data_IF_541485246539
#
_entry.id   IF_541485246539
#
_cell.length_a   1.000
_cell.length_b   1.000
_cell.length_c   1.000
_cell.angle_alpha   90.00
_cell.angle_beta   90.00
_cell.angle_gamma   90.00
#
_symmetry.space_group_name_H-M   'P 1'
#
loop_
_entity.id
_entity.type
_entity.pdbx_description
1 polymer ?
#
# COMPACT_ATOMS: atom_id res chain seq x y z
N UNK A 1 16.72 -2.39 -9.58
CA UNK A 1 15.41 -2.98 -10.61
C UNK A 1 15.90 -3.10 -11.56
N UNK A 2 15.14 -3.89 -12.25
CA UNK A 2 15.86 -4.51 -13.49
C UNK A 2 14.87 -3.55 -14.57
N UNK A 3 15.94 -2.81 -15.81
CA UNK A 3 15.21 -1.82 -16.42
C UNK A 3 13.87 -2.46 -16.98
N UNK A 4 14.56 -4.15 -18.33
CA UNK A 4 12.88 -4.56 -18.38
C UNK A 4 11.96 -4.07 -17.99
N UNK A 5 12.04 -4.60 -16.57
CA UNK A 5 10.41 -4.70 -15.30
C UNK A 5 10.36 -2.93 -15.67
N UNK A 6 11.37 -2.11 -15.30
CA UNK A 6 10.59 -0.81 -15.89
C UNK A 6 9.92 -0.26 -16.75
N UNK A 7 10.42 -0.89 -17.29
CA UNK A 7 9.57 -0.56 -19.35
C UNK A 7 8.54 -1.09 -19.11
N UNK A 8 8.18 -2.45 -18.52
CA UNK A 8 6.71 -3.39 -18.41
C UNK A 8 6.30 -2.40 -17.81
N UNK A 9 6.42 -1.74 -16.29
CA UNK A 9 5.62 -0.53 -15.50
C UNK A 9 5.22 0.35 -16.12
N UNK A 10 6.27 1.02 -17.31
CA UNK A 10 5.89 2.01 -18.62
C UNK A 10 4.49 1.84 -18.66
N UNK A 11 4.83 0.58 -19.48
CA UNK A 11 3.56 0.83 -20.58
C UNK A 11 2.31 -0.18 -19.72
N UNK A 12 2.23 -0.74 -18.65
CA UNK A 12 1.31 -0.64 -18.07
C UNK A 12 0.71 0.46 -17.22
N UNK A 13 1.67 1.12 -17.06
CA UNK A 13 0.87 3.04 -16.22
C UNK A 13 0.28 3.47 -17.59
N UNK A 14 0.63 3.52 -18.90
CA UNK A 14 0.00 4.33 -19.70
C UNK A 14 -1.06 3.70 -20.04
N UNK A 15 -1.19 2.01 -20.28
CA UNK A 15 -2.75 1.38 -20.32
C UNK A 15 -4.01 1.81 -19.53
N UNK A 16 -3.46 1.78 -17.86
CA UNK A 16 -3.80 2.08 -17.05
C UNK A 16 -4.25 3.99 -17.05
N UNK A 17 -3.52 4.94 -17.74
CA UNK A 17 -4.12 5.95 -17.83
C UNK A 17 -5.01 5.79 -18.79
N UNK A 18 -5.19 5.07 -20.00
CA UNK A 18 -6.20 5.10 -20.85
C UNK A 18 -7.43 4.40 -20.66
N UNK A 19 -7.17 3.91 -19.37
CA UNK A 19 -8.50 3.35 -19.05
C UNK A 19 -8.51 1.82 -19.26
N UNK A 20 -7.51 1.09 -20.03
CA UNK A 20 -7.28 -0.23 -20.22
C UNK A 20 -6.50 -0.92 -19.45
N UNK A 21 -6.37 -1.62 -18.47
CA UNK A 21 -5.23 -2.37 -18.39
C UNK A 21 -5.34 -2.57 -16.69
N UNK A 22 -5.42 -4.12 -16.00
CA UNK A 22 -5.00 -4.00 -14.64
C UNK A 22 -3.90 -4.77 -14.19
N UNK A 23 -2.87 -3.90 -13.07
CA UNK A 23 -2.01 -4.22 -12.73
C UNK A 23 -1.87 -5.06 -11.28
N UNK A 24 -1.28 -6.25 -11.23
CA UNK A 24 -1.37 -7.46 -10.47
C UNK A 24 0.11 -7.81 -10.45
N UNK A 25 0.77 -7.81 -8.83
CA UNK A 25 1.88 -8.59 -8.48
C UNK A 25 1.73 -9.61 -8.33
N UNK A 26 2.42 -10.52 -9.36
CA UNK A 26 2.55 -11.89 -9.07
C UNK A 26 3.32 -12.20 -7.74
N UNK A 27 2.53 -12.66 -6.59
CA UNK A 27 3.09 -13.67 -5.65
C UNK A 27 2.44 -14.31 -4.98
N UNK A 28 3.65 -15.50 -4.66
CA UNK A 28 2.88 -17.05 -3.94
C UNK A 28 2.44 -16.87 -2.62
N UNK A 29 1.58 -17.75 -2.40
CA UNK A 29 0.99 -17.63 -0.95
C UNK A 29 1.34 -17.43 0.01
N UNK A 30 3.12 -17.57 0.19
CA UNK A 30 4.18 -17.61 1.19
C UNK A 30 4.41 -15.72 1.19
N UNK A 31 5.07 -15.68 -0.46
CA UNK A 31 4.84 -13.98 -0.20
C UNK A 31 4.30 -13.31 -0.08
N UNK A 32 2.75 -13.22 -0.39
CA UNK A 32 1.61 -12.50 -0.27
C UNK A 32 1.53 -12.44 1.78
N UNK A 33 1.69 -13.70 1.87
CA UNK A 33 1.94 -13.54 3.69
C UNK A 33 2.76 -13.12 4.29
N UNK A 34 4.16 -12.89 4.00
CA UNK A 34 5.15 -11.84 4.28
C UNK A 34 4.92 -10.61 4.46
N UNK A 35 4.94 -10.16 2.94
CA UNK A 35 4.18 -8.78 2.53
C UNK A 35 2.89 -8.33 3.57
N UNK A 36 1.82 -8.88 3.68
CA UNK A 36 0.93 -8.54 4.38
C UNK A 36 1.14 -8.39 5.66
N UNK A 37 2.01 -9.17 6.10
CA UNK A 37 2.48 -9.44 7.64
C UNK A 37 3.29 -8.38 7.58
N UNK A 38 4.46 -8.30 6.93
CA UNK A 38 5.16 -6.85 7.21
C UNK A 38 4.53 -5.41 7.47
N UNK A 39 3.72 -5.26 6.12
CA UNK A 39 3.16 -4.16 6.34
C UNK A 39 2.14 -3.57 7.36
N UNK A 40 1.60 -4.82 8.01
CA UNK A 40 1.10 -4.98 9.34
C UNK A 40 2.02 -4.20 10.54
N UNK A 41 3.30 -4.85 10.56
CA UNK A 41 3.99 -4.63 11.18
C UNK A 41 4.57 -2.91 11.48
N UNK A 42 4.84 -2.60 10.07
CA UNK A 42 5.35 -1.49 9.46
C UNK A 42 4.60 -0.94 8.31
N UNK A 43 3.45 0.07 7.93
CA UNK A 43 3.09 0.56 7.18
C UNK A 43 4.01 1.46 6.53
N UNK A 44 4.96 2.51 7.25
CA UNK A 44 5.44 3.55 6.98
C UNK A 44 6.59 3.15 6.20
N UNK A 45 7.63 2.32 6.64
CA UNK A 45 8.23 1.25 6.26
C UNK A 45 8.21 0.67 4.45
N UNK A 46 6.82 -0.13 4.55
CA UNK A 46 6.53 -0.62 3.48
C UNK A 46 6.25 0.99 2.04
N UNK A 47 5.41 1.52 2.59
CA UNK A 47 5.23 2.86 2.01
C UNK A 47 6.92 3.39 1.40
N UNK A 48 7.77 3.98 2.41
CA UNK A 48 8.96 4.51 2.06
C UNK A 48 9.72 3.60 1.22
N UNK A 49 9.80 2.26 1.19
CA UNK A 49 10.10 1.51 0.14
C UNK A 49 9.74 1.94 -1.52
N UNK A 50 8.42 1.61 -1.62
CA UNK A 50 7.58 2.22 -2.82
C UNK A 50 8.92 3.45 -3.20
N UNK A 51 8.74 4.28 -2.57
CA UNK A 51 9.52 5.54 -2.70
C UNK A 51 10.91 5.80 -3.55
N UNK A 52 11.20 4.40 -2.91
CA UNK A 52 12.59 4.59 -3.16
C UNK A 52 13.05 3.85 -4.58
N UNK A 53 11.63 3.66 -5.43
CA UNK A 53 11.93 3.10 -6.67
C UNK A 53 12.29 4.15 -7.79
N UNK A 54 13.27 3.78 -7.96
CA UNK A 54 13.94 4.65 -9.11
C UNK A 54 14.34 4.08 -10.37
N UNK A 55 13.92 4.47 -11.27
CA UNK A 55 14.17 4.02 -12.56
C UNK A 55 15.55 3.91 -13.14
N UNK A 56 15.91 5.44 -12.91
CA UNK A 56 17.14 5.57 -13.39
C UNK A 56 18.45 4.89 -12.82
N UNK A 57 17.96 4.57 -11.53
CA UNK A 57 18.78 3.71 -11.30
C UNK A 57 19.02 2.24 -11.41
N UNK A 58 17.97 1.56 -12.53
CA UNK A 58 17.94 0.42 -13.02
C UNK A 58 18.86 -0.52 -13.85
N UNK A 59 19.22 -1.65 -13.34
CA UNK A 59 20.36 -2.30 -13.99
C UNK A 59 19.52 -3.71 -15.50
N UNK A 60 20.56 -3.22 -15.97
CA UNK A 60 20.26 -4.58 -17.35
C UNK A 60 21.33 -5.37 -17.09
N UNK A 61 20.92 -6.28 -17.72
CA UNK A 61 22.16 -7.81 -18.13
C UNK A 61 23.25 -7.32 -19.28
N UNK A 62 22.76 -6.62 -19.72
CA UNK A 62 23.54 -5.68 -21.05
C UNK A 62 23.46 -4.46 -20.93
N UNK A 63 24.72 -3.75 -20.87
CA UNK A 63 25.24 -2.34 -20.96
C UNK A 63 23.88 -1.73 -22.04
N UNK A 64 24.61 -2.62 -23.20
CA UNK A 64 23.79 -1.67 -24.63
C UNK A 64 22.49 -2.03 -24.46
N UNK A 65 21.78 -2.42 -23.83
CA UNK A 65 20.02 -2.69 -23.26
C UNK A 65 19.81 -1.66 -22.56
N UNK A 66 20.36 -1.27 -21.66
CA UNK A 66 20.95 -0.22 -20.46
C UNK A 66 20.09 0.91 -21.19
N UNK A 67 21.87 1.23 -21.63
CA UNK A 67 21.74 2.58 -22.51
C UNK A 67 20.92 2.85 -23.45
N UNK A 68 20.31 2.20 -24.31
CA UNK A 68 19.07 2.01 -25.73
C UNK A 68 18.05 2.28 -24.60
N UNK A 69 17.63 1.45 -23.34
CA UNK A 69 16.58 2.02 -22.47
C UNK A 69 16.37 3.33 -22.18
N UNK A 70 17.52 3.55 -21.46
CA UNK A 70 17.19 4.81 -20.81
C UNK A 70 17.26 5.92 -21.64
N UNK A 71 17.73 5.87 -22.82
CA UNK A 71 17.74 7.23 -23.88
C UNK A 71 16.15 7.21 -24.49
N UNK A 72 15.65 5.99 -24.44
CA UNK A 72 14.22 5.84 -24.78
C UNK A 72 13.41 6.50 -23.74
N UNK A 73 13.60 6.44 -22.65
CA UNK A 73 13.25 7.09 -21.86
C UNK A 73 13.43 8.36 -21.29
N UNK A 74 14.55 8.98 -21.57
CA UNK A 74 15.20 10.32 -21.65
C UNK A 74 14.16 11.05 -22.67
N UNK A 75 14.10 10.46 -23.61
CA UNK A 75 13.67 11.35 -25.17
C UNK A 75 12.03 11.32 -25.26
N UNK A 76 11.21 10.25 -24.34
CA UNK A 76 9.68 10.17 -24.14
C UNK A 76 9.36 10.69 -22.70
N UNK A 77 9.19 9.90 -21.57
CA UNK A 77 8.87 10.46 -20.77
C UNK A 77 9.52 11.30 -19.41
N UNK A 78 10.82 10.97 -19.59
CA UNK A 78 11.85 11.55 -18.57
C UNK A 78 11.44 10.19 -17.11
N UNK A 79 12.99 10.22 -16.60
CA UNK A 79 12.70 9.43 -15.45
C UNK A 79 12.01 9.66 -13.96
N UNK A 80 12.00 11.22 -13.79
CA UNK A 80 11.09 11.52 -12.81
C UNK A 80 9.49 11.67 -13.18
N UNK A 81 9.17 11.33 -14.12
CA UNK A 81 7.71 11.50 -14.56
C UNK A 81 7.64 9.61 -14.31
N UNK A 82 8.30 8.93 -14.83
CA UNK A 82 8.52 7.63 -14.98
C UNK A 82 7.96 6.60 -13.50
N UNK A 83 9.16 7.31 -12.63
CA UNK A 83 9.41 6.85 -11.42
C UNK A 83 8.01 7.25 -10.50
N UNK A 84 7.09 8.69 -10.89
CA UNK A 84 5.77 8.93 -10.41
C UNK A 84 4.97 7.87 -10.69
N UNK A 85 4.69 7.22 -12.21
CA UNK A 85 3.91 7.07 -12.47
C UNK A 85 3.91 5.68 -12.07
N UNK A 86 5.20 4.79 -11.94
CA UNK A 86 5.46 3.31 -11.32
C UNK A 86 4.93 3.51 -9.69
N UNK A 87 5.47 4.30 -9.16
CA UNK A 87 4.78 5.00 -7.78
C UNK A 87 3.43 4.26 -7.75
N UNK A 88 2.71 5.50 -8.36
CA UNK A 88 1.44 5.14 -8.31
C UNK A 88 1.07 3.86 -8.41
N UNK A 89 1.29 3.52 -9.41
CA UNK A 89 0.80 2.20 -9.67
C UNK A 89 0.97 1.39 -8.80
N UNK A 90 2.31 0.98 -7.78
CA UNK A 90 2.54 0.31 -6.73
C UNK A 90 1.58 0.68 -5.65
N UNK A 91 0.95 2.06 -5.46
CA UNK A 91 0.69 2.89 -4.45
C UNK A 91 -0.65 1.84 -4.53
N UNK A 92 -1.53 2.14 -5.19
CA UNK A 92 -2.98 1.66 -6.04
C UNK A 92 -2.64 0.38 -5.46
N UNK A 93 -2.02 -0.78 -6.28
CA UNK A 93 -2.10 -1.88 -5.83
C UNK A 93 -2.01 -2.56 -4.19
N UNK A 94 -0.65 -1.49 -3.78
CA UNK A 94 -1.13 -1.95 -2.21
C UNK A 94 -2.40 -1.98 -1.46
N UNK A 95 -3.18 -0.66 -1.85
CA UNK A 95 -4.02 -0.16 -1.43
C UNK A 95 -5.46 -1.50 -1.40
N UNK A 96 -5.46 -1.46 -3.12
CA UNK A 96 -6.50 -2.91 -3.61
C UNK A 96 -6.05 -3.90 -2.53
N UNK A 97 -5.16 -4.38 -2.56
CA UNK A 97 -4.32 -5.90 -1.29
C UNK A 97 -5.28 -5.78 -0.24
N UNK A 98 -4.96 -4.67 0.64
CA UNK A 98 -5.28 -4.20 2.16
C UNK A 98 -7.11 -4.09 2.28
N UNK A 99 -7.45 -3.60 0.82
CA UNK A 99 -8.83 -3.30 0.78
C UNK A 99 -9.76 -5.08 0.62
N UNK A 100 -9.16 -5.73 -0.17
CA UNK A 100 -9.38 -7.04 -0.24
C UNK A 100 -8.98 -7.75 0.86
N UNK A 101 -8.35 -7.34 1.94
CA UNK A 101 -7.98 -7.98 3.40
C UNK A 101 -9.16 -7.87 3.92
N UNK A 102 -9.32 -6.29 4.18
CA UNK A 102 -10.47 -6.39 4.83
C UNK A 102 -11.83 -6.53 4.65
N UNK A 103 -12.08 -6.92 3.25
CA UNK A 103 -13.49 -7.29 2.78
C UNK A 103 -13.87 -8.59 3.42
N UNK A 104 -12.47 -9.51 2.68
CA UNK A 104 -12.17 -10.75 3.40
C UNK A 104 -12.47 -11.04 4.91
N UNK A 105 -12.08 -10.38 5.47
CA UNK A 105 -12.01 -10.39 6.96
C UNK A 105 -13.46 -9.90 7.38
N UNK A 106 -14.27 -9.17 6.82
CA UNK A 106 -15.86 -9.10 7.28
C UNK A 106 -16.64 -9.79 6.23
N UNK A 107 -16.91 -10.46 5.52
CA UNK A 107 -17.36 -11.29 4.98
C UNK A 107 -17.23 -12.84 5.48
N UNK A 108 -16.12 -12.61 6.64
CA UNK A 108 -15.55 -14.36 7.29
C UNK A 108 -16.56 -13.96 9.10
N UNK A 109 -16.71 -12.85 9.20
CA UNK A 109 -17.52 -12.34 10.33
C UNK A 109 -16.42 -12.02 11.37
N UNK A 110 -15.09 -11.91 10.70
CA UNK A 110 -14.11 -11.50 11.71
C UNK A 110 -13.79 -9.84 12.04
N UNK A 111 -15.09 -9.51 12.73
CA UNK A 111 -15.21 -8.00 13.29
C UNK A 111 -13.64 -7.42 13.20
N UNK A 112 -13.02 -8.36 13.94
CA UNK A 112 -11.62 -8.33 15.11
C UNK A 112 -10.03 -7.46 13.94
N UNK A 113 -10.39 -8.27 13.27
CA UNK A 113 -9.54 -8.45 12.07
C UNK A 113 -9.79 -7.83 11.22
N UNK A 114 -10.65 -7.46 10.71
CA UNK A 114 -11.65 -6.96 9.65
C UNK A 114 -10.98 -4.96 10.41
N UNK A 115 -11.08 -4.62 11.27
CA UNK A 115 -10.80 -3.63 11.96
C UNK A 115 -9.55 -3.45 11.57
N UNK A 116 -8.31 -4.70 12.39
CA UNK A 116 -6.85 -4.64 12.05
C UNK A 116 -6.66 -3.81 10.79
N UNK A 117 -7.44 -4.81 9.41
CA UNK A 117 -6.92 -3.84 8.08
C UNK A 117 -7.47 -2.59 8.18
N UNK A 118 -8.54 -2.28 8.35
CA UNK A 118 -9.21 -0.92 8.46
C UNK A 118 -7.77 0.20 9.30
N UNK A 119 -7.33 -0.22 10.44
CA UNK A 119 -6.18 0.58 11.21
C UNK A 119 -5.05 0.57 9.87
N UNK A 120 -4.61 -0.51 9.68
CA UNK A 120 -3.33 -0.69 8.50
C UNK A 120 -3.56 0.42 7.44
N UNK A 121 -4.96 0.48 6.98
CA UNK A 121 -5.41 1.39 5.94
C UNK A 121 -5.46 2.95 5.73
N UNK A 122 -6.01 2.89 7.01
CA UNK A 122 -5.53 4.32 7.33
C UNK A 122 -4.84 4.80 7.77
N UNK A 123 -3.41 4.09 8.18
CA UNK A 123 -2.25 4.57 8.47
C UNK A 123 -1.50 4.99 6.93
N UNK A 124 -1.86 3.86 5.84
CA UNK A 124 -1.05 4.11 4.53
C UNK A 124 -1.87 5.07 3.74
N UNK A 125 -2.80 5.91 3.86
CA UNK A 125 -3.84 7.01 3.21
C UNK A 125 -3.10 8.10 3.96
N UNK A 126 -2.92 8.07 5.47
CA UNK A 126 -2.29 8.86 6.32
C UNK A 126 -1.09 9.69 5.64
N UNK A 127 -0.14 8.80 5.70
CA UNK A 127 1.36 8.51 4.65
C UNK A 127 1.20 9.18 3.32
N UNK A 128 0.33 8.96 2.62
CA UNK A 128 -0.42 9.29 1.16
C UNK A 128 -0.66 11.09 1.42
N UNK A 129 -0.92 11.30 2.86
CA UNK A 129 -1.41 12.66 2.94
C UNK A 129 -3.12 12.73 2.51
N UNK A 130 -3.95 11.78 2.62
CA UNK A 130 -4.89 11.81 2.53
C UNK A 130 -6.09 11.45 3.65
N UNK A 131 -5.58 12.79 4.43
CA UNK A 131 -6.05 12.68 6.04
C UNK A 131 -7.61 12.66 6.22
N UNK A 132 -8.23 13.20 5.21
CA UNK A 132 -9.43 13.22 5.81
C UNK A 132 -10.44 11.78 5.47
N UNK A 133 -9.81 10.95 4.47
CA UNK A 133 -10.37 9.81 4.05
C UNK A 133 -9.50 8.84 5.33
N UNK A 134 -8.46 8.64 5.75
CA UNK A 134 -7.70 8.22 6.81
C UNK A 134 -9.06 8.66 8.22
N UNK A 135 -9.36 9.83 8.69
CA UNK A 135 -10.19 10.20 9.75
C UNK A 135 -11.37 9.48 9.47
N UNK A 136 -12.25 9.42 8.69
CA UNK A 136 -13.13 8.40 8.06
C UNK A 136 -13.13 6.77 8.89
N UNK A 137 -12.26 6.46 7.95
CA UNK A 137 -12.03 4.54 8.89
C UNK A 137 -11.44 4.77 10.13
N UNK A 138 -10.51 5.56 10.72
CA UNK A 138 -10.72 5.92 11.90
C UNK A 138 -11.77 5.94 12.82
N UNK A 139 -12.60 6.74 12.72
CA UNK A 139 -14.04 7.05 13.11
C UNK A 139 -14.63 5.57 12.97
N UNK A 140 -14.76 4.71 11.94
CA UNK A 140 -15.69 3.78 11.45
C UNK A 140 -15.05 2.47 12.50
N UNK A 141 -13.39 2.34 12.74
CA UNK A 141 -13.17 1.50 13.76
C UNK A 141 -13.10 1.99 15.13
N UNK A 142 -13.50 3.20 15.69
CA UNK A 142 -14.12 3.48 16.79
C UNK A 142 -15.53 3.20 17.58
N UNK A 143 -16.05 3.27 16.60
CA UNK A 143 -17.51 3.12 16.44
C UNK A 143 -17.69 1.40 16.33
N UNK A 144 -17.31 0.69 15.56
CA UNK A 144 -16.74 -0.89 16.02
C UNK A 144 -16.77 -1.09 17.49
N UNK A 145 -15.08 -0.58 17.65
CA UNK A 145 -14.70 -1.25 19.32
C UNK A 145 -15.85 -0.88 19.97
N UNK A 146 -16.51 0.16 20.48
CA UNK A 146 -17.69 0.73 20.93
C UNK A 146 -19.13 -0.37 21.27
N UNK A 147 -18.79 -0.88 19.80
CA UNK A 147 -20.11 -1.93 19.25
C UNK A 147 -19.58 -3.52 20.04
N UNK A 148 -18.17 -3.78 20.29
CA UNK A 148 -17.68 -4.80 20.64
C UNK A 148 -17.20 -4.87 22.16
N UNK A 149 -16.64 -3.87 22.51
CA UNK A 149 -15.61 -3.70 23.83
C UNK A 149 -17.24 -3.57 24.96
N UNK A 150 -17.27 -3.44 26.36
CA UNK A 150 -17.39 -2.99 27.20
C UNK A 150 -17.50 -1.39 27.31
N UNK A 151 -18.72 -1.09 27.76
CA UNK A 151 -19.12 0.03 27.89
C UNK A 151 -18.12 0.49 29.29
N UNK A 152 -17.45 -0.07 29.94
CA UNK A 152 -16.40 0.10 31.10
C UNK A 152 -14.88 -0.28 30.50
N UNK A 153 -14.63 -0.67 29.37
CA UNK A 153 -13.50 -0.96 28.91
C UNK A 153 -13.13 0.10 28.87
N UNK A 154 -11.47 0.17 29.75
CA UNK A 154 -10.80 1.05 29.52
C UNK A 154 -10.11 1.56 28.29
N UNK A 155 -9.97 1.12 27.52
CA UNK A 155 -9.62 1.07 25.85
C UNK A 155 -11.02 2.37 25.39
N UNK A 156 -12.18 1.92 25.57
CA UNK A 156 -12.75 2.81 24.98
C UNK A 156 -12.82 4.72 25.66
N UNK A 157 -11.52 4.62 26.86
CA UNK A 157 -11.70 6.43 27.18
C UNK A 157 -11.05 7.18 26.26
N UNK A 158 -10.92 8.13 26.21
CA UNK A 158 -10.71 8.85 24.85
C UNK A 158 -9.88 8.78 23.61
N UNK A 159 -10.92 9.46 22.94
CA UNK A 159 -10.42 8.75 21.45
C UNK A 159 -9.55 8.75 20.84
N UNK A 160 -8.48 9.40 21.31
CA UNK A 160 -6.64 9.11 20.79
C UNK A 160 -6.09 7.80 21.37
N UNK A 161 -6.21 8.20 22.77
CA UNK A 161 -5.80 7.26 23.48
C UNK A 161 -5.96 5.24 22.87
N UNK A 162 -7.36 5.35 22.36
CA UNK A 162 -8.56 4.36 22.13
C UNK A 162 -7.27 3.93 21.12
N UNK A 163 -6.90 4.83 20.03
CA UNK A 163 -6.34 4.52 18.69
C UNK A 163 -4.90 4.00 18.96
N UNK A 164 -4.27 5.00 19.95
CA UNK A 164 -2.67 4.42 20.34
C UNK A 164 -2.17 3.01 21.34
N UNK A 165 -3.22 2.78 21.97
CA UNK A 165 -3.57 1.39 22.42
C UNK A 165 -3.81 0.47 21.75
N UNK A 166 -4.83 0.50 20.49
CA UNK A 166 -5.19 -0.67 19.41
C UNK A 166 -3.75 -0.50 18.64
N UNK A 167 -2.86 0.64 18.77
CA UNK A 167 -2.11 0.55 17.66
C UNK A 167 -0.90 -0.18 18.11
N UNK A 168 -0.90 -0.10 19.47
CA UNK A 168 0.81 -0.50 20.46
C UNK A 168 0.30 -1.93 20.84
N UNK A 169 -1.10 -2.62 20.61
CA UNK A 169 -1.30 -4.02 21.09
C UNK A 169 -1.57 -4.93 19.96
N UNK A 170 -1.22 -4.54 19.13
CA UNK A 170 -1.47 -5.06 17.25
C UNK A 170 -0.16 -5.04 16.84
N UNK A 171 0.95 -4.37 17.87
CA UNK A 171 2.17 -4.50 17.55
C UNK A 171 3.19 -5.30 18.31
N UNK A 172 2.55 -6.12 19.49
CA UNK A 172 2.77 -7.14 20.55
C UNK A 172 2.52 -8.59 19.44
#
# INVERSE_FOLDING_TARGET
MVCRCVLELHAIAAKKAEGSGEFAVAMTRKERRRFLDGIRADAGEYYGMLGRVNAESSECSRREDRDSIHDGIRSSVGFARLSRMVFGVLEEWMQGELEAQRSTSTEAGDEVEAMRWTVVLANVLGDQGRHDEAVVLREAVLEACRRVLPEDDPEIGEGDAVYGRWCIAFHA
#
